data_IF_309589511776
#
_entry.id   IF_309589511776
#
_cell.length_a   1.000
_cell.length_b   1.000
_cell.length_c   1.000
_cell.angle_alpha   90.00
_cell.angle_beta   90.00
_cell.angle_gamma   90.00
#
_symmetry.space_group_name_H-M   'P 1'
#
loop_
_entity.id
_entity.type
_entity.pdbx_description
1 polymer ?
#
# COMPACT_ATOMS: atom_id res chain seq x y z
N UNK A 1 10.25 9.83 15.21
CA UNK A 1 9.93 8.93 14.92
C UNK A 1 8.15 8.78 14.99
N UNK A 2 7.75 8.80 13.41
CA UNK A 2 6.53 8.00 13.40
C UNK A 2 5.39 8.76 13.23
N UNK A 3 5.37 10.72 14.13
CA UNK A 3 4.07 11.13 14.45
C UNK A 3 2.81 11.60 13.60
N UNK A 4 3.29 11.49 11.76
CA UNK A 4 2.41 11.85 11.17
C UNK A 4 1.01 10.67 10.61
N UNK A 5 2.05 9.54 10.32
CA UNK A 5 1.39 8.18 9.56
C UNK A 5 1.05 7.37 10.53
N UNK A 6 1.83 7.47 11.82
CA UNK A 6 1.79 5.85 11.93
C UNK A 6 2.86 4.91 11.33
N UNK A 7 3.62 5.36 10.92
CA UNK A 7 4.20 4.37 10.05
C UNK A 7 4.94 2.89 10.90
N UNK A 8 5.02 2.09 10.27
CA UNK A 8 5.57 0.86 11.12
C UNK A 8 6.66 0.44 10.36
N UNK A 9 7.75 0.76 10.09
CA UNK A 9 8.67 0.65 9.52
C UNK A 9 8.36 -0.69 8.19
N UNK A 10 7.50 -0.81 7.38
CA UNK A 10 7.47 -1.63 6.34
C UNK A 10 8.08 -2.13 5.85
N UNK A 11 9.18 -1.31 4.97
CA UNK A 11 9.92 -1.09 3.83
C UNK A 11 9.70 -1.28 2.44
N UNK A 12 8.38 -1.70 2.14
CA UNK A 12 7.44 -2.00 1.72
C UNK A 12 6.27 -0.76 1.39
N UNK A 13 5.57 0.60 1.04
CA UNK A 13 5.23 1.46 1.77
C UNK A 13 3.88 1.67 1.24
N UNK A 14 2.52 1.76 1.37
CA UNK A 14 1.96 1.47 -0.08
C UNK A 14 1.23 3.04 0.59
N UNK A 15 1.37 4.05 0.76
CA UNK A 15 0.96 5.37 1.49
C UNK A 15 0.10 6.03 0.37
N UNK A 16 0.86 6.22 -0.87
CA UNK A 16 0.42 6.66 -2.05
C UNK A 16 -1.38 6.02 -2.46
N UNK A 17 -1.26 4.66 -2.15
CA UNK A 17 -2.46 4.24 -2.89
C UNK A 17 -3.57 3.99 -2.11
N UNK A 18 -3.11 4.30 -0.57
CA UNK A 18 -4.63 4.57 -0.11
C UNK A 18 -4.48 6.05 1.02
N UNK A 19 -3.86 6.58 0.54
CA UNK A 19 -4.40 8.35 0.87
C UNK A 19 -3.77 8.75 2.00
N UNK A 20 -2.52 8.35 2.13
CA UNK A 20 -1.21 8.74 3.48
C UNK A 20 -2.17 8.11 4.63
N UNK A 21 -3.07 7.11 4.49
CA UNK A 21 -2.94 6.43 5.55
C UNK A 21 -2.17 4.87 5.87
N UNK A 22 -1.93 4.84 7.04
CA UNK A 22 -0.73 3.52 6.73
C UNK A 22 -1.84 2.53 7.29
N UNK A 23 -1.94 1.15 6.22
CA UNK A 23 -2.49 -0.05 6.72
C UNK A 23 -2.19 -0.86 7.51
N UNK A 24 -0.88 -0.90 7.97
CA UNK A 24 -0.14 -1.32 8.95
C UNK A 24 -0.11 -0.94 10.36
N UNK A 25 -0.80 0.13 10.56
CA UNK A 25 -1.55 1.04 11.65
C UNK A 25 -2.67 1.38 12.04
N UNK A 26 -3.48 1.60 11.02
CA UNK A 26 -5.05 2.01 10.74
C UNK A 26 -5.93 0.88 9.95
N UNK A 27 -5.05 -0.36 9.98
CA UNK A 27 -6.17 -1.68 10.42
C UNK A 27 -6.37 -2.62 10.87
N UNK A 28 -6.96 -3.15 11.84
CA UNK A 28 -6.54 -4.24 12.35
C UNK A 28 -6.39 -5.58 12.00
N UNK A 29 -6.65 -5.62 10.21
CA UNK A 29 -6.31 -6.89 9.81
C UNK A 29 -4.98 -6.86 8.15
N UNK A 30 -4.44 -5.30 8.42
CA UNK A 30 -3.63 -4.84 7.44
C UNK A 30 -4.07 -5.38 5.91
N UNK A 31 -5.19 -4.84 5.67
CA UNK A 31 -6.10 -4.78 4.60
C UNK A 31 -5.21 -3.52 3.41
N UNK A 32 -5.12 -4.32 2.47
CA UNK A 32 -4.56 -3.63 0.99
C UNK A 32 -5.16 -3.34 0.16
N UNK A 33 -6.39 -4.41 -0.12
CA UNK A 33 -7.14 -4.14 -1.14
C UNK A 33 -8.26 -4.21 -0.95
N UNK A 34 -9.59 -3.42 -1.06
CA UNK A 34 -11.03 -2.84 -0.13
C UNK A 34 -11.22 -3.30 1.65
N UNK A 35 -12.50 -2.94 1.77
CA UNK A 35 -13.00 -3.04 2.70
C UNK A 35 -13.40 -4.37 3.51
N UNK A 36 -12.71 -4.99 4.56
CA UNK A 36 -13.40 -6.66 5.19
C UNK A 36 -14.86 -6.96 4.65
N UNK A 37 -15.79 -6.15 4.61
CA UNK A 37 -16.66 -6.08 5.22
C UNK A 37 -17.50 -5.57 6.52
N UNK A 38 -16.98 -5.72 7.23
CA UNK A 38 -17.53 -5.70 8.89
C UNK A 38 -17.59 -4.39 9.57
N UNK A 39 -17.43 -3.63 8.39
CA UNK A 39 -17.36 -2.11 9.39
C UNK A 39 -18.84 -2.04 9.70
N UNK A 40 -18.92 -1.00 10.72
CA UNK A 40 -20.77 -0.92 11.01
C UNK A 40 -20.81 0.99 11.07
N UNK A 41 -21.71 1.28 10.90
CA UNK A 41 -21.09 3.13 10.99
C UNK A 41 -19.77 3.82 11.35
N UNK A 42 -19.34 2.98 9.94
CA UNK A 42 -17.94 3.71 9.88
C UNK A 42 -16.49 3.30 10.63
N UNK A 43 -16.81 2.05 11.61
CA UNK A 43 -16.37 1.48 12.86
C UNK A 43 -16.04 0.44 12.24
N UNK A 44 -14.55 0.20 12.91
CA UNK A 44 -14.08 -1.46 13.05
C UNK A 44 -14.78 -2.26 13.32
N UNK A 45 -15.32 -3.64 12.85
CA UNK A 45 -15.90 -4.60 13.69
C UNK A 45 -14.83 -5.35 15.03
N UNK A 46 -13.69 -5.03 14.69
CA UNK A 46 -12.70 -5.06 15.77
C UNK A 46 -12.46 -4.28 17.20
N UNK A 47 -13.06 -3.25 16.96
CA UNK A 47 -12.53 -2.08 17.74
C UNK A 47 -13.48 -1.16 17.77
N UNK A 48 -15.06 -1.19 17.93
CA UNK A 48 -16.44 -0.36 18.01
C UNK A 48 -15.95 0.43 18.94
N UNK A 49 -16.49 2.29 17.85
CA UNK A 49 -16.28 3.06 18.62
C UNK A 49 -14.99 3.87 19.17
N UNK A 50 -14.14 3.27 19.10
CA UNK A 50 -12.46 3.06 19.74
C UNK A 50 -11.76 3.76 17.85
N UNK A 51 -11.94 2.69 17.37
CA UNK A 51 -11.34 2.81 15.58
C UNK A 51 -11.97 2.83 14.43
N UNK A 52 -11.63 4.18 13.98
CA UNK A 52 -12.54 4.09 12.18
C UNK A 52 -12.03 2.88 11.34
N UNK A 53 -12.94 2.70 10.39
CA UNK A 53 -12.28 1.39 9.89
C UNK A 53 -11.32 2.85 8.86
N UNK A 54 -10.34 1.95 8.06
CA UNK A 54 -9.03 2.08 7.36
C UNK A 54 -10.04 2.50 5.59
N UNK A 55 -10.58 2.15 5.60
CA UNK A 55 -11.47 2.28 4.37
C UNK A 55 -12.39 3.74 4.68
N UNK A 56 -12.82 3.84 4.97
CA UNK A 56 -13.79 5.10 5.67
C UNK A 56 -12.82 6.25 5.70
N UNK A 57 -12.04 6.36 6.12
CA UNK A 57 -10.91 7.33 6.59
C UNK A 57 -10.51 7.43 5.24
N UNK A 58 -9.84 6.72 4.69
CA UNK A 58 -9.53 6.61 3.33
C UNK A 58 -10.34 7.26 2.25
N UNK A 59 -12.18 7.13 1.90
CA UNK A 59 -12.63 7.45 1.33
C UNK A 59 -13.41 8.91 1.51
N UNK A 60 -13.25 9.08 3.40
CA UNK A 60 -13.22 10.74 3.35
C UNK A 60 -12.66 11.44 2.93
N UNK A 61 -11.05 11.33 2.86
CA UNK A 61 -10.06 12.02 2.26
C UNK A 61 -9.70 11.98 0.94
N UNK A 62 -10.59 11.17 0.46
CA UNK A 62 -10.44 11.18 -1.26
C UNK A 62 -11.64 12.17 -1.49
N UNK A 63 -12.71 11.86 -0.65
CA UNK A 63 -13.50 13.22 -0.99
C UNK A 63 -13.72 14.73 -0.75
N UNK A 64 -12.88 14.39 0.34
CA UNK A 64 -11.95 15.95 0.65
C UNK A 64 -11.04 16.50 -0.58
N UNK A 65 -10.83 15.75 -1.76
CA UNK A 65 -9.88 16.38 -2.46
C UNK A 65 -10.33 15.39 -3.94
N UNK A 66 -11.63 15.61 -4.00
CA UNK A 66 -12.44 16.21 -5.03
C UNK A 66 -11.83 14.36 -6.03
N UNK A 67 -11.40 13.02 -5.70
CA UNK A 67 -10.93 11.80 -6.12
C UNK A 67 -11.69 10.72 -5.69
N UNK A 68 -12.77 10.85 -5.53
CA UNK A 68 -13.46 9.63 -4.57
C UNK A 68 -13.31 8.08 -5.86
N UNK A 69 -13.61 8.37 -6.69
CA UNK A 69 -13.05 7.52 -8.34
C UNK A 69 -11.86 6.84 -8.29
N UNK A 70 -10.55 7.66 -8.12
CA UNK A 70 -9.53 7.06 -7.45
C UNK A 70 -9.79 5.42 -6.42
N UNK A 71 -10.73 5.44 -5.43
CA UNK A 71 -10.59 4.42 -4.36
C UNK A 71 -10.81 3.13 -5.42
N UNK A 72 -11.47 3.32 -6.65
CA UNK A 72 -12.05 1.85 -7.46
C UNK A 72 -10.85 1.63 -8.19
N UNK A 73 -9.39 2.47 -8.00
CA UNK A 73 -8.21 1.89 -9.20
C UNK A 73 -7.31 1.21 -8.42
N UNK A 74 -6.68 0.11 -9.09
CA UNK A 74 -5.43 -0.51 -8.84
C UNK A 74 -5.55 -1.77 -7.82
N UNK A 75 -4.75 -2.49 -7.94
CA UNK A 75 -4.64 -4.01 -7.04
C UNK A 75 -3.24 -3.43 -6.37
N UNK A 76 -2.94 -3.66 -5.41
CA UNK A 76 -2.16 -3.50 -4.85
C UNK A 76 -1.17 -5.14 -4.46
N UNK A 77 -0.19 -5.54 -4.70
CA UNK A 77 0.26 -6.45 -4.24
C UNK A 77 0.25 -6.84 -2.91
N UNK A 78 0.35 -8.15 -2.46
CA UNK A 78 1.04 -8.21 -1.24
C UNK A 78 2.18 -7.46 -0.92
N UNK A 79 2.24 -6.82 0.59
CA UNK A 79 3.66 -6.40 0.84
C UNK A 79 5.06 -7.42 1.10
N UNK A 80 6.08 -6.91 0.39
CA UNK A 80 7.33 -7.96 0.53
C UNK A 80 8.08 -7.65 1.87
N UNK A 81 7.68 -8.85 2.46
CA UNK A 81 8.44 -9.14 4.14
C UNK A 81 9.59 -9.21 4.06
N UNK A 82 10.26 -9.54 3.02
CA UNK A 82 11.47 -9.12 3.21
C UNK A 82 12.56 -8.33 3.29
N UNK A 83 11.54 -7.07 3.16
CA UNK A 83 11.97 -5.67 3.41
C UNK A 83 11.32 -4.92 4.57
N UNK A 84 11.07 -5.56 5.47
CA UNK A 84 10.41 -5.09 7.22
C UNK A 84 11.99 -5.15 7.40
N UNK A 85 11.29 -3.43 8.35
CA UNK A 85 12.41 -2.43 9.10
C UNK A 85 13.36 -2.04 8.46
N UNK A 86 13.34 -2.49 6.79
CA UNK A 86 14.51 -1.20 6.46
C UNK A 86 13.41 -0.08 5.83
N UNK A 87 14.25 0.96 4.80
CA UNK A 87 13.60 2.07 4.60
C UNK A 87 13.09 2.11 3.46
N UNK A 88 11.60 2.02 3.41
CA UNK A 88 11.15 2.44 2.37
C UNK A 88 11.12 3.40 1.26
N UNK A 89 11.74 4.54 1.43
CA UNK A 89 12.04 5.29 0.27
C UNK A 89 13.14 4.68 -0.08
N UNK A 90 14.09 4.50 0.43
CA UNK A 90 15.42 3.81 -0.51
C UNK A 90 15.20 2.73 -1.23
N UNK A 91 14.07 1.97 -0.67
CA UNK A 91 13.38 0.50 -1.49
C UNK A 91 12.72 1.29 -3.21
N UNK A 92 12.08 1.67 -2.20
CA UNK A 92 11.09 2.95 -3.55
C UNK A 92 12.25 2.74 -4.55
N UNK A 93 12.98 3.95 -4.59
CA UNK A 93 14.15 4.47 -5.55
C UNK A 93 14.55 3.25 -5.97
N UNK A 94 15.26 2.50 -5.44
CA UNK A 94 15.74 1.20 -5.88
C UNK A 94 14.87 0.03 -6.61
N UNK A 95 14.10 0.46 -6.43
CA UNK A 95 12.51 -0.46 -7.51
C UNK A 95 12.54 -1.88 -6.53
N UNK A 96 12.87 -1.79 -5.10
CA UNK A 96 12.98 -3.10 -4.64
C UNK A 96 11.31 -3.41 -4.12
N UNK A 97 10.86 -2.36 -3.92
CA UNK A 97 9.83 -2.88 -3.22
C UNK A 97 8.42 -2.79 -4.57
N UNK A 98 6.96 -2.58 -4.21
CA UNK A 98 5.72 -3.20 -4.92
C UNK A 98 5.67 -2.41 -6.06
N UNK A 99 5.98 -0.68 -5.64
CA UNK A 99 6.29 -0.28 -6.63
C UNK A 99 7.02 -0.47 -8.06
N UNK A 100 8.23 -1.38 -7.96
CA UNK A 100 9.44 -1.60 -8.78
C UNK A 100 8.71 -2.83 -9.45
N UNK A 101 7.92 -3.72 -9.14
CA UNK A 101 7.22 -5.04 -9.52
C UNK A 101 6.85 -4.16 -11.30
N UNK A 102 5.98 -3.28 -11.16
CA UNK A 102 5.72 -2.74 -12.55
C UNK A 102 6.88 -1.98 -13.83
N UNK A 103 7.90 -1.95 -13.17
CA UNK A 103 8.91 -1.23 -13.72
C UNK A 103 9.73 -2.15 -14.52
N UNK A 104 9.70 -3.70 -14.03
CA UNK A 104 10.72 -4.58 -14.54
C UNK A 104 10.05 -5.59 -15.95
N UNK A 105 8.78 -5.09 -15.82
CA UNK A 105 8.15 -6.15 -16.64
C UNK A 105 8.27 -5.61 -18.27
N UNK A 106 8.07 -3.65 -18.38
CA UNK A 106 8.11 -2.97 -19.14
C UNK A 106 10.34 -2.95 -19.98
N UNK A 107 10.74 -3.38 -19.03
CA UNK A 107 12.20 -3.75 -19.40
C UNK A 107 12.56 -4.89 -19.48
N UNK A 108 11.69 -5.89 -19.74
CA UNK A 108 12.03 -7.81 -19.74
C UNK A 108 11.95 -7.71 -21.13
N UNK A 109 11.41 -6.75 -22.60
CA UNK A 109 11.95 -7.26 -23.90
C UNK A 109 13.60 -7.42 -24.33
N UNK A 110 14.51 -7.10 -23.99
CA UNK A 110 15.65 -6.34 -24.27
C UNK A 110 16.50 -7.42 -23.84
N UNK A 111 16.39 -8.39 -22.64
CA UNK A 111 17.60 -9.26 -22.02
C UNK A 111 17.38 -10.88 -22.21
N UNK A 112 17.17 -11.06 -23.63
CA UNK A 112 17.07 -12.48 -23.98
C UNK A 112 18.00 -12.69 -25.25
N UNK A 113 18.61 -11.82 -25.97
CA UNK A 113 19.10 -12.54 -26.91
C UNK A 113 20.90 -11.99 -27.02
N UNK A 114 21.54 -12.82 -27.35
CA UNK A 114 23.13 -12.67 -27.15
C UNK A 114 23.72 -12.88 -25.55
N UNK A 115 23.86 -14.68 -25.16
CA UNK A 115 25.38 -14.91 -25.66
C UNK A 115 24.80 -16.55 -25.48
N UNK A 116 25.00 -17.64 -26.97
CA UNK A 116 25.39 -18.95 -26.64
C UNK A 116 26.65 -18.95 -27.55
N UNK A 117 27.42 -19.19 -27.03
CA UNK A 117 28.79 -19.34 -28.04
C UNK A 117 29.08 -20.58 -28.85
N UNK A 118 29.14 -20.67 -29.72
CA UNK A 118 29.28 -22.17 -29.96
C UNK A 118 30.99 -22.65 -30.31
#
# INVERSE_FOLDING_TARGET
KFLLFGCQNCGDCTLSELAFVCPQSGCAKYLLNGPCGGSRDGWCEVYPGKKRCLYVRIYERLVACDLPESMRKGFVPPRNWALNNTSSWLNFFRGLDHAGEGRTSENGTEEKKKTNPK
#
